data_IF_971451456507
#
_entry.id   IF_971451456507
#
_cell.length_a   1.000
_cell.length_b   1.000
_cell.length_c   1.000
_cell.angle_alpha   90.00
_cell.angle_beta   90.00
_cell.angle_gamma   90.00
#
_symmetry.space_group_name_H-M   'P 1'
#
loop_
_entity.id
_entity.type
_entity.pdbx_description
1 polymer ?
#
# COMPACT_ATOMS: atom_id res chain seq x y z
N UNK A 1 -16.75 -24.93 -19.76
CA UNK A 1 -15.67 -24.25 -19.26
C UNK A 1 -16.73 -23.33 -18.10
N UNK A 2 -16.79 -23.71 -16.44
CA UNK A 2 -17.58 -23.00 -15.57
C UNK A 2 -16.45 -23.37 -14.09
N UNK A 3 -15.29 -23.10 -13.84
CA UNK A 3 -14.40 -23.25 -12.61
C UNK A 3 -13.34 -22.00 -12.62
N UNK A 4 -13.80 -20.91 -13.08
CA UNK A 4 -12.04 -19.55 -12.90
C UNK A 4 -12.70 -19.14 -11.73
N UNK A 5 -14.01 -18.85 -11.80
CA UNK A 5 -14.66 -17.67 -10.59
C UNK A 5 -14.08 -17.91 -8.71
N UNK A 6 -14.20 -19.30 -8.12
CA UNK A 6 -14.24 -19.64 -6.99
C UNK A 6 -12.14 -19.51 -7.01
N UNK A 7 -11.70 -20.24 -7.95
CA UNK A 7 -9.97 -19.77 -7.49
C UNK A 7 -9.69 -18.41 -7.52
N UNK A 8 -9.80 -17.68 -8.38
CA UNK A 8 -9.97 -16.21 -8.41
C UNK A 8 -10.15 -15.62 -7.09
N UNK A 9 -11.32 -15.94 -6.28
CA UNK A 9 -11.47 -14.97 -5.14
C UNK A 9 -10.31 -15.78 -4.35
N UNK A 10 -10.18 -16.92 -3.96
CA UNK A 10 -9.40 -17.36 -3.56
C UNK A 10 -7.70 -16.93 -3.39
N UNK A 11 -7.33 -16.71 -4.48
CA UNK A 11 -6.19 -16.32 -4.58
C UNK A 11 -6.07 -14.98 -4.21
N UNK A 12 -7.05 -14.01 -4.57
CA UNK A 12 -7.26 -12.33 -4.06
C UNK A 12 -7.30 -12.03 -2.73
N UNK A 13 -7.97 -12.78 -2.22
CA UNK A 13 -8.33 -13.83 -0.08
C UNK A 13 -7.00 -13.72 0.01
N UNK A 14 -6.07 -14.60 -0.84
CA UNK A 14 -4.35 -15.05 -0.01
C UNK A 14 -3.55 -13.95 -0.25
N UNK A 15 -3.85 -12.84 -1.17
CA UNK A 15 -2.98 -11.41 -1.47
C UNK A 15 -3.40 -10.62 -0.86
N UNK A 16 -4.82 -10.19 -0.04
CA UNK A 16 -5.06 -9.50 0.69
C UNK A 16 -4.61 -9.96 2.28
N UNK A 17 -4.64 -11.52 2.58
CA UNK A 17 -4.21 -11.63 4.16
C UNK A 17 -2.58 -11.19 4.25
N UNK A 18 -2.13 -11.44 2.67
CA UNK A 18 -0.37 -11.21 2.77
C UNK A 18 -0.02 -9.30 3.03
N UNK A 19 -1.13 -8.60 2.17
CA UNK A 19 -0.96 -7.49 2.53
C UNK A 19 -0.89 -7.12 3.53
N UNK A 20 -1.75 -7.36 4.39
CA UNK A 20 -2.46 -7.32 6.10
C UNK A 20 -1.04 -7.70 6.60
N UNK A 21 -0.56 -8.73 6.43
CA UNK A 21 0.69 -9.46 7.52
C UNK A 21 1.66 -8.60 7.03
N UNK A 22 1.90 -7.89 6.25
CA UNK A 22 3.19 -6.60 6.07
C UNK A 22 2.82 -5.70 6.14
N UNK A 23 1.40 -4.80 6.47
CA UNK A 23 1.09 -3.63 6.79
C UNK A 23 1.86 -3.95 8.69
N UNK A 24 1.24 -5.05 9.28
CA UNK A 24 1.26 -5.55 10.83
C UNK A 24 2.80 -5.00 10.98
N UNK A 25 3.74 -5.87 10.22
CA UNK A 25 5.10 -6.15 10.11
C UNK A 25 5.86 -4.83 10.42
N UNK A 26 5.50 -3.89 9.14
CA UNK A 26 5.47 -2.36 9.10
C UNK A 26 5.05 -1.62 10.22
N UNK A 27 3.91 -2.11 10.49
CA UNK A 27 4.12 -0.93 11.99
C UNK A 27 4.56 -1.31 13.19
N UNK A 28 4.93 -2.76 13.16
CA UNK A 28 5.59 -3.14 14.67
C UNK A 28 6.97 -2.52 14.79
N UNK A 29 7.61 -2.02 13.62
CA UNK A 29 8.92 -1.43 13.27
C UNK A 29 8.55 0.02 13.30
N UNK A 30 7.59 0.36 13.54
CA UNK A 30 6.92 1.85 13.06
C UNK A 30 6.65 2.18 14.08
N UNK A 31 6.94 2.74 15.51
CA UNK A 31 5.95 3.04 16.55
C UNK A 31 5.12 4.49 16.45
N UNK A 32 5.70 4.86 15.72
CA UNK A 32 5.13 6.26 15.16
C UNK A 32 3.93 6.39 14.25
N UNK A 33 3.61 5.05 13.79
CA UNK A 33 3.26 4.95 12.45
C UNK A 33 1.71 5.20 12.59
N UNK A 34 0.87 5.79 12.67
CA UNK A 34 -1.09 6.05 12.58
C UNK A 34 -1.48 5.39 11.43
N UNK A 35 -0.74 4.53 10.40
CA UNK A 35 -1.18 4.01 9.24
C UNK A 35 -0.13 3.38 8.34
N UNK A 36 -0.89 2.65 7.58
CA UNK A 36 0.34 2.24 6.23
C UNK A 36 -0.08 2.61 5.19
N UNK A 37 0.41 3.53 4.30
CA UNK A 37 0.42 3.69 3.00
C UNK A 37 0.72 2.43 1.80
N UNK A 38 -0.54 2.04 1.20
CA UNK A 38 -0.33 1.03 0.37
C UNK A 38 -0.46 1.96 -1.20
N UNK A 39 0.55 1.17 -2.09
CA UNK A 39 0.46 1.99 -3.40
C UNK A 39 0.46 0.69 -4.51
N UNK A 40 -0.49 0.04 -5.00
CA UNK A 40 -0.15 -1.41 -5.77
C UNK A 40 -0.04 -0.66 -7.51
N UNK A 41 0.95 -0.94 -7.66
CA UNK A 41 1.23 -0.94 -9.52
C UNK A 41 0.83 -2.18 -10.24
N UNK A 42 0.48 -1.38 -11.44
CA UNK A 42 -0.11 -2.22 -12.58
C UNK A 42 0.81 -3.93 -12.85
N UNK A 43 1.64 -3.70 -13.11
CA UNK A 43 2.64 -5.01 -12.26
C UNK A 43 2.63 -5.94 -11.77
N UNK A 44 1.73 -5.80 -10.44
CA UNK A 44 1.59 -6.79 -9.37
C UNK A 44 2.60 -6.66 -8.33
N UNK A 45 3.20 -5.29 -8.38
CA UNK A 45 4.30 -4.77 -7.30
C UNK A 45 3.49 -3.81 -6.42
N UNK A 46 3.68 -3.69 -5.45
CA UNK A 46 3.52 -2.73 -4.19
C UNK A 46 4.05 -2.27 -3.64
N UNK A 47 4.04 -0.89 -3.55
CA UNK A 47 4.75 0.17 -2.46
C UNK A 47 4.24 0.21 -1.22
N UNK A 48 5.02 0.36 0.44
CA UNK A 48 4.43 0.63 1.15
C UNK A 48 5.77 1.60 2.19
N UNK A 49 4.81 1.99 3.06
CA UNK A 49 5.11 2.95 3.91
C UNK A 49 4.23 3.26 5.36
N UNK A 50 4.76 3.09 5.94
CA UNK A 50 4.29 3.80 7.50
C UNK A 50 4.21 5.24 7.29
N UNK A 51 2.85 6.12 7.69
CA UNK A 51 3.26 7.71 8.12
C UNK A 51 2.65 7.97 9.50
N UNK A 52 3.20 9.13 9.94
CA UNK A 52 2.69 9.46 11.10
C UNK A 52 1.61 10.28 11.22
N UNK A 53 1.25 10.94 12.35
CA UNK A 53 0.12 11.92 12.90
C UNK A 53 0.31 13.10 11.60
N UNK A 54 1.54 13.70 11.36
CA UNK A 54 1.46 14.95 10.29
C UNK A 54 1.60 14.55 8.91
N UNK A 55 1.40 12.86 8.68
CA UNK A 55 1.94 12.63 7.40
C UNK A 55 3.38 12.83 6.83
N UNK A 56 4.11 12.41 7.69
CA UNK A 56 5.68 12.27 7.18
C UNK A 56 5.81 10.90 8.03
N UNK A 57 7.13 10.61 6.68
CA UNK A 57 7.69 9.08 6.46
C UNK A 57 7.94 8.66 7.78
N UNK A 58 7.01 7.25 8.59
CA UNK A 58 7.24 6.85 9.66
C UNK A 58 8.25 5.34 9.40
N UNK A 59 8.39 5.23 8.48
CA UNK A 59 9.70 4.01 7.96
C UNK A 59 9.84 4.63 6.74
N UNK A 60 10.63 3.43 6.34
CA UNK A 60 11.37 3.80 4.65
C UNK A 60 10.20 3.00 3.83
N UNK A 61 10.36 3.53 2.62
CA UNK A 61 9.60 2.96 1.78
C UNK A 61 9.79 1.71 1.31
N UNK A 62 9.14 0.40 1.89
CA UNK A 62 9.31 -0.90 1.24
C UNK A 62 8.25 -1.60 -0.22
N UNK A 63 8.98 -2.12 -1.47
CA UNK A 63 8.53 -2.26 -2.13
C UNK A 63 8.40 -4.11 -2.21
N UNK A 64 7.67 -4.93 -3.06
CA UNK A 64 7.63 -5.86 -2.93
C UNK A 64 6.45 -6.53 -3.88
N UNK A 65 6.57 -7.44 -4.34
CA UNK A 65 5.57 -8.16 -5.45
C UNK A 65 4.54 -9.72 -4.46
N UNK A 66 3.60 -9.55 -4.88
CA UNK A 66 2.72 -10.57 -4.72
C UNK A 66 3.18 -11.96 -5.43
N UNK A 67 3.37 -13.51 -4.19
CA UNK A 67 3.40 -14.14 -4.94
C UNK A 67 5.02 -14.64 -5.29
N UNK A 68 5.96 -13.45 -4.92
CA UNK A 68 7.12 -13.40 -5.88
C UNK A 68 8.33 -13.38 -4.73
N UNK A 69 9.44 -14.39 -4.86
CA UNK A 69 10.88 -14.09 -4.08
C UNK A 69 11.24 -12.80 -4.23
N UNK A 70 10.78 -12.07 -5.36
CA UNK A 70 11.77 -10.66 -6.26
C UNK A 70 10.73 -9.31 -6.65
N UNK A 71 11.34 -8.29 -6.74
CA UNK A 71 11.02 -7.04 -7.41
C UNK A 71 10.71 -7.59 -8.96
N UNK A 72 10.06 -6.56 -9.62
CA UNK A 72 10.17 -7.09 -11.23
C UNK A 72 11.24 -6.25 -11.85
N UNK A 73 11.63 -6.12 -13.09
CA UNK A 73 12.48 -5.69 -13.58
C UNK A 73 12.57 -4.68 -13.77
N UNK A 74 11.57 -4.31 -14.41
CA UNK A 74 10.96 -2.45 -14.44
C UNK A 74 10.95 -1.99 -13.22
N UNK A 75 10.03 -2.50 -11.89
CA UNK A 75 10.07 -1.54 -10.72
C UNK A 75 11.94 -1.58 -10.51
N UNK A 76 12.81 -2.41 -10.75
CA UNK A 76 14.20 -2.47 -10.46
C UNK A 76 14.39 -1.12 -10.93
N UNK A 77 14.42 -0.98 -12.45
CA UNK A 77 15.04 0.19 -13.19
C UNK A 77 13.83 1.60 -12.93
N UNK A 78 12.97 1.63 -12.64
CA UNK A 78 12.12 3.09 -12.68
C UNK A 78 11.46 3.28 -11.27
N UNK A 79 11.93 2.40 -9.84
CA UNK A 79 11.67 2.26 -8.88
C UNK A 79 10.05 2.30 -8.40
N UNK A 80 9.23 2.34 -9.25
CA UNK A 80 7.81 2.18 -9.28
C UNK A 80 7.33 3.16 -9.93
N UNK A 81 7.56 3.82 -11.20
CA UNK A 81 7.08 5.15 -11.42
C UNK A 81 5.23 5.44 -11.00
N UNK A 82 5.32 6.71 -10.84
CA UNK A 82 3.55 6.91 -10.28
C UNK A 82 3.03 7.05 -11.24
N UNK A 83 3.52 6.93 -12.85
CA UNK A 83 2.40 6.96 -13.86
C UNK A 83 1.40 5.67 -13.82
N UNK A 84 1.94 4.63 -13.22
CA UNK A 84 1.89 3.16 -13.30
C UNK A 84 0.85 2.58 -11.94
N UNK A 85 0.67 3.55 -11.09
CA UNK A 85 0.01 3.28 -9.70
C UNK A 85 -1.66 3.18 -10.20
N UNK A 86 -2.07 1.98 -10.13
CA UNK A 86 -3.92 1.39 -10.44
C UNK A 86 -4.45 1.97 -9.08
N UNK A 87 -4.16 1.68 -8.28
CA UNK A 87 -4.68 2.13 -6.28
C UNK A 87 -3.64 2.55 -5.41
N UNK A 88 -3.89 3.52 -4.86
CA UNK A 88 -3.41 3.94 -3.56
C UNK A 88 -4.59 4.18 -2.59
N UNK A 89 -4.05 3.91 -1.20
CA UNK A 89 -4.91 4.45 -0.02
C UNK A 89 -4.02 4.12 1.16
N UNK A 90 -4.81 4.32 2.05
CA UNK A 90 -4.01 4.67 3.77
C UNK A 90 -5.10 3.34 4.39
N UNK A 91 -4.32 2.16 4.65
CA UNK A 91 -4.48 1.66 6.27
C UNK A 91 -4.68 2.19 7.28
N UNK A 92 -5.21 2.43 7.89
CA UNK A 92 -5.35 3.22 9.41
C UNK A 92 -4.89 2.27 10.36
N UNK A 93 -4.27 2.41 11.55
CA UNK A 93 -4.15 1.76 12.57
C UNK A 93 -5.40 1.98 13.66
N UNK A 94 -5.75 0.96 14.44
CA UNK A 94 -6.88 1.27 15.58
C UNK A 94 -6.59 1.85 17.29
N UNK A 95 -6.93 2.95 17.26
CA UNK A 95 -8.21 3.90 16.63
C UNK A 95 -7.76 4.71 15.54
N UNK A 96 -8.05 4.79 14.57
CA UNK A 96 -7.94 5.96 13.40
C UNK A 96 -7.99 7.47 13.67
N UNK A 97 -6.93 8.46 13.03
CA UNK A 97 -6.66 9.61 13.40
C UNK A 97 -8.14 10.27 12.65
N UNK A 98 -8.50 11.51 13.33
CA UNK A 98 -9.58 12.24 13.32
C UNK A 98 -10.31 12.16 11.76
N UNK A 99 -11.33 12.57 11.01
CA UNK A 99 -11.53 12.50 9.68
C UNK A 99 -10.24 13.55 9.13
N UNK A 100 -10.44 14.92 9.89
CA UNK A 100 -9.49 15.75 9.48
C UNK A 100 -8.26 15.58 9.48
N UNK A 101 -7.70 14.76 10.47
CA UNK A 101 -6.26 14.31 10.34
C UNK A 101 -6.30 13.27 9.10
N UNK A 102 -6.93 12.66 8.85
CA UNK A 102 -7.03 11.75 7.90
C UNK A 102 -6.81 12.48 6.54
N UNK A 103 -8.02 13.26 6.50
CA UNK A 103 -8.23 13.93 4.85
C UNK A 103 -6.37 14.58 4.47
N UNK A 104 -6.49 15.53 5.73
CA UNK A 104 -4.71 16.27 6.00
C UNK A 104 -3.59 14.98 5.35
N UNK A 105 -3.31 14.20 6.12
CA UNK A 105 -2.54 12.80 5.67
C UNK A 105 -2.48 12.32 4.61
N UNK A 106 -4.02 12.37 3.97
CA UNK A 106 -4.25 11.52 2.75
C UNK A 106 -3.48 12.61 1.72
N UNK A 107 -3.76 14.15 1.25
CA UNK A 107 -3.60 15.11 0.38
C UNK A 107 -2.34 14.99 0.45
N UNK A 108 -1.60 15.27 1.55
CA UNK A 108 -0.07 15.45 1.72
C UNK A 108 0.98 14.06 1.50
N UNK A 109 0.40 13.23 1.55
CA UNK A 109 1.17 11.96 1.17
C UNK A 109 0.44 10.95 -0.36
N UNK A 110 -0.82 11.47 -0.86
CA UNK A 110 -1.34 10.66 -1.84
C UNK A 110 -1.39 11.61 -2.93
N UNK A 111 -1.36 13.22 -2.28
CA UNK A 111 -1.52 14.08 -3.40
C UNK A 111 -3.13 14.48 -3.29
N UNK A 112 -3.12 15.56 -4.15
CA UNK A 112 -4.57 15.77 -4.29
C UNK A 112 -4.79 15.65 -5.81
N UNK A 113 -5.80 14.46 -6.13
CA UNK A 113 -5.89 14.40 -7.73
C UNK A 113 -6.37 15.60 -8.28
N UNK A 114 -5.97 15.84 -9.64
CA UNK A 114 -6.86 17.55 -10.20
C UNK A 114 -7.89 16.34 -10.45
N UNK A 115 -9.07 17.34 -10.13
CA UNK A 115 -10.62 17.07 -10.77
C UNK A 115 -10.15 17.62 -12.03
N UNK A 116 -10.31 17.20 -13.36
CA UNK A 116 -10.69 16.86 -14.33
C UNK A 116 -11.95 16.91 -14.35
#
# INVERSE_FOLDING_TARGET
MKKKAPELRKKTLQAEKREQAMIEGILEGSPEGVGVVVVRLECGCRKMAAVSRDGEPASKVIMYRDMAESICDKCKQDHGAFIRVTESFIHWVEPPPSVEDQEMIYRKVLGSQPSH
#
